data_IF_513761150211
#
_entry.id   IF_513761150211
#
_cell.length_a   1.000
_cell.length_b   1.000
_cell.length_c   1.000
_cell.angle_alpha   90.00
_cell.angle_beta   90.00
_cell.angle_gamma   90.00
#
_symmetry.space_group_name_H-M   'P 1'
#
loop_
_entity.id
_entity.type
_entity.pdbx_description
1 polymer ?
#
# COMPACT_ATOMS: atom_id res chain seq x y z
N UNK A 1 -5.65 14.89 -34.48
CA UNK A 1 -6.20 14.07 -33.77
C UNK A 1 -6.05 14.00 -32.34
N UNK A 2 -5.16 14.01 -31.30
CA UNK A 2 -4.14 13.71 -30.36
C UNK A 2 -4.53 13.86 -29.29
N UNK A 3 -5.79 14.81 -28.55
CA UNK A 3 -6.24 15.23 -27.80
C UNK A 3 -7.89 14.69 -27.09
N UNK A 4 -8.29 13.79 -27.82
CA UNK A 4 -9.57 12.70 -27.71
C UNK A 4 -9.27 11.76 -26.87
N UNK A 5 -8.30 10.90 -27.30
CA UNK A 5 -7.41 9.65 -26.51
C UNK A 5 -6.98 9.51 -25.21
N UNK A 6 -6.29 10.64 -25.35
CA UNK A 6 -5.74 11.50 -24.20
C UNK A 6 -6.63 11.28 -22.83
N UNK A 7 -7.63 11.89 -23.34
CA UNK A 7 -9.41 12.35 -22.18
C UNK A 7 -10.05 11.46 -21.70
N UNK A 8 -10.24 10.17 -22.68
CA UNK A 8 -10.36 8.78 -22.30
C UNK A 8 -9.52 8.44 -21.66
N UNK A 9 -8.68 8.17 -21.80
CA UNK A 9 -7.82 7.34 -20.75
C UNK A 9 -7.30 8.24 -19.67
N UNK A 10 -7.41 9.22 -19.60
CA UNK A 10 -7.09 9.57 -18.18
C UNK A 10 -8.45 9.87 -17.37
N UNK A 11 -10.14 10.02 -17.99
CA UNK A 11 -11.24 10.03 -17.12
C UNK A 11 -11.19 8.34 -17.01
N UNK A 12 -10.83 7.31 -17.08
CA UNK A 12 -11.02 6.05 -17.10
C UNK A 12 -9.61 5.74 -15.58
N UNK A 13 -8.98 6.48 -15.98
CA UNK A 13 -7.95 5.94 -14.76
C UNK A 13 -8.46 7.02 -13.33
N UNK A 14 -9.26 8.09 -13.62
CA UNK A 14 -9.86 8.21 -12.06
C UNK A 14 -10.87 7.57 -11.72
N UNK A 15 -11.82 7.36 -12.64
CA UNK A 15 -12.53 6.29 -12.20
C UNK A 15 -12.35 4.98 -11.75
N UNK A 16 -11.16 4.10 -11.96
CA UNK A 16 -10.58 3.13 -11.45
C UNK A 16 -9.86 3.57 -10.00
N UNK A 17 -9.47 4.87 -9.89
CA UNK A 17 -8.92 5.04 -8.46
C UNK A 17 -9.94 5.46 -7.66
N UNK A 18 -11.07 6.15 -8.01
CA UNK A 18 -11.84 6.60 -6.83
C UNK A 18 -12.35 5.48 -6.64
N UNK A 19 -12.85 4.20 -7.41
CA UNK A 19 -13.86 2.85 -6.83
C UNK A 19 -13.31 2.15 -6.02
N UNK A 20 -11.16 2.30 -6.19
CA UNK A 20 -10.39 1.45 -5.41
C UNK A 20 -10.46 2.31 -3.82
N UNK A 21 -10.39 3.77 -4.02
CA UNK A 21 -10.67 4.22 -2.51
C UNK A 21 -11.93 3.82 -1.91
N UNK A 22 -12.89 3.82 -2.80
CA UNK A 22 -14.25 3.69 -1.98
C UNK A 22 -14.38 2.37 -1.38
N UNK A 23 -13.70 1.12 -2.00
CA UNK A 23 -13.41 -0.42 -1.31
C UNK A 23 -12.10 -0.48 -0.56
N UNK A 24 -11.70 0.38 -0.22
CA UNK A 24 -10.84 0.66 0.75
C UNK A 24 -11.54 0.79 2.37
N UNK A 25 -12.55 2.00 1.98
CA UNK A 25 -13.07 2.38 2.75
C UNK A 25 -14.25 1.71 3.59
N UNK A 26 -14.22 0.20 2.72
CA UNK A 26 -15.17 -0.72 3.28
C UNK A 26 -14.43 -1.71 4.02
N UNK A 27 -13.42 -1.34 3.74
CA UNK A 27 -12.54 -2.72 4.53
C UNK A 27 -12.26 -1.89 6.10
N UNK A 28 -13.04 -2.14 7.11
CA UNK A 28 -13.53 -2.18 8.52
C UNK A 28 -12.96 -3.30 8.85
N UNK A 29 -12.45 -4.41 8.92
CA UNK A 29 -11.96 -5.82 9.58
C UNK A 29 -10.96 -6.41 8.80
N UNK A 30 -10.30 -7.52 9.20
CA UNK A 30 -9.20 -8.20 8.38
C UNK A 30 -10.07 -9.42 7.46
N UNK A 31 -10.53 -8.61 6.62
CA UNK A 31 -10.94 -9.51 5.04
C UNK A 31 -10.26 -9.74 4.31
N UNK A 32 -9.93 -10.83 4.89
CA UNK A 32 -8.60 -11.43 3.60
C UNK A 32 -8.91 -11.76 1.82
N UNK A 33 -10.13 -11.95 1.80
CA UNK A 33 -10.71 -11.80 0.29
C UNK A 33 -10.69 -10.45 0.24
N UNK A 34 -10.73 -9.14 0.54
CA UNK A 34 -11.39 -7.88 0.05
C UNK A 34 -9.47 -7.52 0.24
N UNK A 35 -8.67 -7.85 1.38
CA UNK A 35 -7.26 -7.37 0.57
C UNK A 35 -6.56 -7.51 -0.63
N UNK A 36 -7.12 -9.13 -0.68
CA UNK A 36 -6.45 -10.29 -1.91
C UNK A 36 -7.23 -9.28 -3.51
N UNK A 37 -8.59 -9.11 -3.03
CA UNK A 37 -9.02 -8.34 -4.49
C UNK A 37 -8.53 -6.75 -4.62
N UNK A 38 -9.00 -5.76 -3.68
CA UNK A 38 -7.72 -4.94 -3.59
C UNK A 38 -6.36 -4.82 -4.54
N UNK A 39 -5.35 -6.11 -3.47
CA UNK A 39 -4.52 -6.07 -3.99
C UNK A 39 -4.19 -6.49 -5.41
N UNK A 40 -4.84 -7.31 -6.11
CA UNK A 40 -5.38 -7.66 -7.31
C UNK A 40 -5.36 -6.53 -8.73
N UNK A 41 -6.63 -5.91 -7.91
CA UNK A 41 -7.28 -4.33 -8.77
C UNK A 41 -5.66 -3.86 -9.37
N UNK A 42 -5.30 -3.32 -7.77
CA UNK A 42 -3.61 -2.72 -7.69
C UNK A 42 -2.75 -3.16 -8.68
N UNK A 43 -2.58 -4.27 -8.95
CA UNK A 43 -1.36 -5.14 -9.60
C UNK A 43 -2.29 -4.91 -10.81
N UNK A 44 -3.61 -4.96 -11.95
CA UNK A 44 -4.08 -4.62 -12.79
C UNK A 44 -3.72 -3.62 -13.54
N UNK A 45 -3.76 -2.07 -12.85
CA UNK A 45 -3.61 -0.99 -12.72
C UNK A 45 -2.20 -0.50 -12.57
N UNK A 46 -1.15 -1.31 -12.47
CA UNK A 46 -0.02 -0.75 -12.31
C UNK A 46 0.64 0.48 -12.85
N UNK A 47 -0.06 0.87 -14.02
CA UNK A 47 0.16 1.80 -14.67
C UNK A 47 0.15 3.22 -13.57
N UNK A 48 -1.04 2.97 -12.83
CA UNK A 48 -1.73 3.68 -12.15
C UNK A 48 -0.85 4.31 -10.37
N UNK A 49 -0.17 3.27 -10.56
CA UNK A 49 0.95 3.30 -9.26
C UNK A 49 0.98 4.06 -8.24
N UNK A 50 1.46 5.23 -8.67
CA UNK A 50 1.68 6.28 -7.89
C UNK A 50 0.28 6.89 -7.46
N UNK A 51 -0.54 6.65 -8.23
CA UNK A 51 -2.52 7.18 -7.95
C UNK A 51 -2.64 6.27 -6.64
N UNK A 52 -2.58 4.73 -6.75
CA UNK A 52 -3.11 3.80 -6.12
C UNK A 52 -2.55 3.75 -4.59
N UNK A 53 -0.79 4.19 -4.70
CA UNK A 53 0.13 4.53 -3.61
C UNK A 53 -0.74 5.70 -2.73
N UNK A 54 -1.37 6.33 -3.66
CA UNK A 54 -1.32 7.60 -2.45
C UNK A 54 -2.65 7.78 -2.07
N UNK A 55 -3.47 6.73 -2.41
CA UNK A 55 -5.34 6.96 -2.09
C UNK A 55 -4.68 5.96 -1.10
N UNK A 56 -4.29 4.87 -1.16
CA UNK A 56 -4.00 3.49 -0.19
C UNK A 56 -3.29 4.66 1.24
N UNK A 57 -2.63 5.18 0.97
CA UNK A 57 -1.39 6.09 2.21
C UNK A 57 -2.63 6.84 3.31
N UNK A 58 -3.13 8.15 1.75
CA UNK A 58 -4.11 8.76 2.08
C UNK A 58 -5.33 8.18 2.99
N UNK A 59 -5.67 6.90 2.80
CA UNK A 59 -6.89 6.31 3.62
C UNK A 59 -6.36 5.52 4.93
N UNK A 60 -4.78 5.24 4.52
CA UNK A 60 -3.69 4.43 5.79
C UNK A 60 -4.12 6.22 7.28
N UNK A 61 -4.32 7.18 7.05
CA UNK A 61 -3.68 7.94 7.38
C UNK A 61 -5.11 8.89 8.09
N UNK A 62 -6.45 8.28 7.14
CA UNK A 62 -7.65 9.25 7.65
C UNK A 62 -8.78 8.36 8.26
N UNK A 63 -8.38 7.05 8.11
CA UNK A 63 -9.59 6.07 8.82
C UNK A 63 -9.16 6.07 10.56
N UNK A 64 -10.64 4.91 10.74
CA UNK A 64 -9.79 4.95 12.45
C UNK A 64 -8.78 4.02 12.91
N UNK A 65 -8.34 4.60 14.03
CA UNK A 65 -7.05 3.71 14.62
C UNK A 65 -7.30 2.14 14.19
N UNK A 66 -8.73 1.52 14.72
CA UNK A 66 -8.53 0.07 14.55
C UNK A 66 -8.36 -0.20 13.01
N UNK A 67 -9.04 0.68 12.10
CA UNK A 67 -8.99 0.14 10.63
C UNK A 67 -7.76 0.41 9.95
N UNK A 68 -6.69 1.26 10.47
CA UNK A 68 -5.03 1.47 9.93
C UNK A 68 -4.56 -0.08 9.37
N UNK A 69 -4.94 -0.59 10.08
CA UNK A 69 -4.15 -2.15 10.14
C UNK A 69 -4.52 -2.80 8.58
N UNK A 70 -5.59 -2.69 8.84
CA UNK A 70 -6.18 -3.26 7.25
C UNK A 70 -5.78 -2.88 6.33
N UNK A 71 -5.50 -1.44 6.28
CA UNK A 71 -4.89 -0.80 5.18
C UNK A 71 -3.45 -1.10 4.62
N UNK A 72 -2.44 -0.91 5.95
CA UNK A 72 -1.17 -1.44 5.88
C UNK A 72 -0.96 -3.10 5.29
N UNK A 73 -1.83 -3.88 5.42
CA UNK A 73 -1.73 -5.22 5.04
C UNK A 73 -2.47 -5.45 3.38
N UNK A 74 -3.28 -4.34 2.50
CA UNK A 74 -2.87 -4.00 1.58
C UNK A 74 -2.00 -3.51 0.93
N UNK A 75 -1.09 -2.75 1.51
CA UNK A 75 0.07 -2.58 0.77
C UNK A 75 1.08 -3.83 0.69
N UNK A 76 0.76 -4.20 2.06
CA UNK A 76 2.11 -5.94 1.97
C UNK A 76 1.66 -6.41 1.11
N UNK A 77 0.43 -6.77 0.92
CA UNK A 77 -0.44 -7.53 0.03
C UNK A 77 0.11 -7.20 -1.78
N UNK A 78 -0.25 -5.78 -1.89
CA UNK A 78 0.25 -5.14 -3.45
C UNK A 78 1.56 -5.62 -3.65
N UNK A 79 2.52 -4.96 -2.07
CA UNK A 79 4.10 -5.09 -2.60
C UNK A 79 4.74 -6.92 -2.59
N UNK A 80 3.74 -7.91 -2.13
CA UNK A 80 4.21 -9.10 -2.12
C UNK A 80 3.49 -9.69 -3.69
N UNK A 81 2.75 -9.05 -4.41
CA UNK A 81 2.23 -9.51 -5.98
C UNK A 81 3.73 -8.77 -6.63
N UNK A 82 4.00 -7.58 -6.29
CA UNK A 82 4.40 -6.75 -8.16
C UNK A 82 5.11 -5.79 -6.92
N UNK A 83 6.81 -6.55 -6.32
CA UNK A 83 7.40 -4.70 -5.44
C UNK A 83 7.98 -4.48 -6.38
N UNK A 84 8.88 -4.43 -7.31
CA UNK A 84 9.14 -4.16 -8.76
C UNK A 84 8.67 -3.05 -8.44
N UNK A 85 7.18 -3.13 -8.87
CA UNK A 85 6.64 -1.65 -9.29
C UNK A 85 5.98 -1.19 -8.34
N UNK A 86 5.68 -1.53 -7.28
CA UNK A 86 5.15 -0.94 -6.36
C UNK A 86 5.99 -0.31 -5.09
N UNK A 87 6.75 -1.31 -4.90
CA UNK A 87 7.80 -1.55 -3.56
C UNK A 87 8.52 0.11 -3.86
N UNK A 88 8.91 0.36 -4.83
CA UNK A 88 9.64 2.26 -4.89
C UNK A 88 8.93 2.92 -4.61
N UNK A 89 7.67 3.13 -5.26
CA UNK A 89 6.21 3.71 -4.66
C UNK A 89 5.94 4.19 -3.16
N UNK A 90 5.96 3.13 -2.31
CA UNK A 90 5.75 3.13 -0.80
C UNK A 90 6.53 3.50 -0.10
N UNK A 91 8.15 2.81 -0.77
CA UNK A 91 8.91 3.52 0.29
C UNK A 91 9.93 4.81 0.66
N UNK A 92 8.39 5.44 -0.25
CA UNK A 92 8.62 7.22 -0.42
C UNK A 92 8.21 7.54 1.07
N UNK A 93 7.04 7.44 2.13
CA UNK A 93 6.54 7.77 2.92
C UNK A 93 6.42 6.24 3.76
N UNK A 94 7.18 5.21 3.68
CA UNK A 94 6.81 4.14 4.38
C UNK A 94 7.24 4.50 5.78
N UNK A 95 8.28 5.08 6.28
CA UNK A 95 8.27 5.95 7.77
C UNK A 95 7.65 6.49 8.07
N UNK A 96 7.24 7.39 7.55
CA UNK A 96 5.97 8.82 8.08
C UNK A 96 4.33 7.87 8.47
N UNK A 97 4.40 6.77 7.39
CA UNK A 97 3.16 6.43 7.35
C UNK A 97 3.36 5.35 8.91
N UNK A 98 4.20 4.66 8.21
CA UNK A 98 4.23 2.92 10.05
C UNK A 98 4.47 3.98 11.17
N UNK A 99 4.90 4.84 11.24
CA UNK A 99 5.47 5.34 12.64
C UNK A 99 4.43 6.69 13.16
N UNK A 100 3.61 7.45 12.13
CA UNK A 100 2.40 7.65 12.60
C UNK A 100 0.82 6.87 12.92
N UNK A 101 1.35 5.23 12.26
CA UNK A 101 0.25 4.48 12.81
C UNK A 101 0.72 4.39 13.90
N UNK A 102 1.84 3.80 13.92
CA UNK A 102 2.36 2.86 15.79
C UNK A 102 1.43 3.71 16.73
N UNK A 103 1.95 4.72 16.25
CA UNK A 103 1.25 5.87 17.76
C UNK A 103 0.19 6.02 18.33
N UNK A 104 -0.73 5.49 17.40
CA UNK A 104 -1.98 5.46 17.63
C UNK A 104 -2.75 4.27 17.92
N UNK A 105 -2.07 3.00 17.33
CA UNK A 105 -2.82 1.60 17.49
C UNK A 105 -2.88 1.05 18.43
N UNK A 106 -3.82 0.42 18.71
CA UNK A 106 -3.67 -0.63 20.22
C UNK A 106 -2.13 -1.26 20.16
N UNK A 107 -1.96 -1.74 21.32
CA UNK A 107 -0.87 -2.65 21.49
C UNK A 107 -0.71 -3.84 20.82
N UNK A 108 -2.25 -4.90 20.58
CA UNK A 108 -2.18 -5.78 19.90
C UNK A 108 -1.82 -5.59 18.09
N UNK A 109 -2.59 -4.41 18.07
CA UNK A 109 -2.01 -3.69 16.60
C UNK A 109 -0.50 -3.64 15.96
N UNK A 110 -0.13 -3.01 17.03
CA UNK A 110 1.55 -3.04 17.14
C UNK A 110 2.15 -4.15 16.96
N UNK A 111 1.85 -5.42 18.14
CA UNK A 111 2.36 -6.58 17.67
C UNK A 111 2.24 -7.12 16.48
N UNK A 112 1.32 -7.06 15.84
CA UNK A 112 1.05 -7.16 14.48
C UNK A 112 2.08 -6.61 13.19
N UNK A 113 2.40 -5.08 13.62
CA UNK A 113 2.90 -4.65 12.55
C UNK A 113 4.82 -4.19 13.14
N UNK A 114 4.79 -4.94 14.40
CA UNK A 114 6.11 -5.48 14.25
C UNK A 114 6.63 -6.77 13.59
N UNK A 115 5.43 -7.37 13.75
CA UNK A 115 5.85 -9.00 12.50
C UNK A 115 5.82 -8.42 11.40
N UNK A 116 5.21 -7.42 10.68
CA UNK A 116 5.34 -7.28 9.34
C UNK A 116 6.71 -6.50 8.86
N UNK A 117 6.84 -5.32 9.62
CA UNK A 117 8.73 -4.98 9.66
C UNK A 117 9.63 -6.17 9.70
N UNK A 118 9.75 -7.10 10.67
CA UNK A 118 10.99 -8.27 10.40
C UNK A 118 10.64 -8.87 9.37
N UNK A 119 9.33 -9.11 8.47
CA UNK A 119 9.17 -9.48 7.30
C UNK A 119 9.29 -8.48 6.32
N UNK A 120 9.77 -7.51 6.32
CA UNK A 120 10.14 -6.87 5.05
C UNK A 120 11.92 -6.36 4.97
N UNK A 121 12.16 -7.11 6.62
CA UNK A 121 13.52 -6.34 6.91
C UNK A 121 14.36 -7.60 6.96
N UNK A 122 13.38 -8.81 6.44
CA UNK A 122 14.34 -10.02 5.53
C UNK A 122 14.24 -9.67 4.31
N UNK A 123 15.31 -10.02 3.72
CA UNK A 123 15.56 -10.09 2.17
C UNK A 123 14.86 -11.13 1.35
N UNK A 124 14.41 -11.08 0.20
CA UNK A 124 13.86 -11.68 -0.97
C UNK A 124 14.73 -12.78 -1.00
N UNK A 125 14.38 -14.44 -1.80
CA UNK A 125 15.69 -14.57 -2.65
C UNK A 125 16.35 -13.58 -3.70
N UNK A 126 17.47 -14.35 -3.59
CA UNK A 126 18.74 -12.85 -4.49
C UNK A 126 18.99 -12.25 -4.07
N UNK A 127 19.06 -11.64 -2.39
CA UNK A 127 19.09 -10.47 -1.72
C UNK A 127 18.67 -9.49 -2.30
N UNK A 128 16.63 -9.42 -3.20
CA UNK A 128 15.79 -8.64 -3.56
C UNK A 128 15.64 -8.22 -1.89
N UNK A 129 15.13 -6.58 -2.13
CA UNK A 129 14.42 -6.90 -1.19
C UNK A 129 12.59 -6.15 -1.66
N UNK A 130 12.08 -5.59 -0.55
CA UNK A 130 10.52 -5.42 -0.75
C UNK A 130 10.48 -4.15 -1.45
N UNK A 131 11.07 -2.77 -0.86
CA UNK A 131 11.03 -1.80 -1.05
C UNK A 131 11.90 -1.36 -1.99
N UNK A 132 12.62 -2.14 -2.70
CA UNK A 132 13.59 -1.66 -3.63
C UNK A 132 15.23 -2.23 -3.46
N UNK A 133 15.73 -0.91 -2.88
CA UNK A 133 16.87 -1.23 -2.06
C UNK A 133 17.14 -1.61 -0.54
N UNK A 134 18.10 -1.91 -0.35
CA UNK A 134 18.42 -2.15 1.21
C UNK A 134 18.40 -0.98 2.25
N UNK A 135 18.41 0.42 1.77
CA UNK A 135 18.21 1.73 2.18
C UNK A 135 17.00 1.92 2.30
N UNK A 136 16.14 1.65 1.45
CA UNK A 136 14.88 1.97 1.60
C UNK A 136 13.92 0.85 2.78
N UNK A 137 14.87 -0.20 2.86
CA UNK A 137 13.88 -0.76 4.00
C UNK A 137 14.65 -0.51 5.07
N UNK A 138 15.87 0.26 5.30
CA UNK A 138 16.61 0.40 6.80
C UNK A 138 15.96 1.61 7.30
N UNK A 139 15.55 2.83 6.74
CA UNK A 139 14.82 3.71 7.11
C UNK A 139 13.57 3.63 8.11
N UNK A 140 13.16 2.32 8.07
CA UNK A 140 12.21 1.93 9.18
C UNK A 140 13.19 1.70 10.72
N UNK A 141 14.24 1.80 10.90
CA UNK A 141 15.63 1.14 12.06
C UNK A 141 15.56 2.14 12.55
N UNK A 142 16.03 3.67 12.42
CA UNK A 142 16.49 4.85 13.01
C UNK A 142 15.43 5.52 13.25
#
# INVERSE_FOLDING_TARGET
>A
AGMADKASGSANAHVVVARFADALRTLTDNDGMKISELSQIAVEYKALASSIVAVTEKHIAKCLPNCKLWGLYVEDCIIRKDHKVFGPHFARNLFDVFTAMYQVVSREHRAKMDKLLQVWRTPLKDDKFRFGTKESTNQLID
#
